data_IF_197949311106
#
_entry.id   IF_197949311106
#
_cell.length_a   1.000
_cell.length_b   1.000
_cell.length_c   1.000
_cell.angle_alpha   90.00
_cell.angle_beta   90.00
_cell.angle_gamma   90.00
#
_symmetry.space_group_name_H-M   'P 1'
#
loop_
_entity.id
_entity.type
_entity.pdbx_description
1 polymer ?
#
# COMPACT_ATOMS: atom_id res chain seq x y z
N UNK A 1 8.03 -5.22 -12.89
CA UNK A 1 8.14 -5.93 -11.93
C UNK A 1 8.49 -7.32 -11.96
N UNK A 2 8.90 -8.16 -11.11
CA UNK A 2 9.92 -9.52 -11.48
C UNK A 2 8.58 -10.45 -10.95
N UNK A 3 8.48 -11.67 -11.46
CA UNK A 3 7.83 -12.84 -10.94
C UNK A 3 9.14 -13.54 -9.72
N UNK A 4 8.34 -13.66 -8.76
CA UNK A 4 8.84 -14.20 -7.32
C UNK A 4 8.62 -16.00 -7.35
N UNK A 5 7.43 -15.98 -8.25
CA UNK A 5 6.76 -17.41 -7.66
C UNK A 5 7.59 -18.82 -8.18
N UNK A 6 8.79 -18.46 -8.89
CA UNK A 6 10.10 -20.09 -8.93
C UNK A 6 10.70 -19.89 -7.70
N UNK A 7 10.75 -18.88 -6.94
CA UNK A 7 12.50 -18.47 -5.72
C UNK A 7 12.17 -18.46 -4.61
N UNK A 8 10.73 -18.49 -4.21
CA UNK A 8 9.97 -18.38 -2.84
C UNK A 8 9.10 -19.28 -2.66
N UNK A 9 8.45 -19.77 -1.55
CA UNK A 9 7.92 -20.43 -0.58
C UNK A 9 7.09 -19.51 -0.08
N UNK A 10 5.78 -19.49 0.33
CA UNK A 10 5.35 -18.66 1.25
C UNK A 10 4.10 -19.23 2.19
N UNK A 11 3.74 -18.99 3.29
CA UNK A 11 2.88 -19.62 4.55
C UNK A 11 1.38 -17.88 4.85
N UNK A 12 0.72 -18.30 4.83
CA UNK A 12 -0.12 -17.22 5.22
C UNK A 12 -0.49 -17.41 6.96
N UNK A 13 -0.25 -16.27 7.57
CA UNK A 13 -0.01 -16.44 9.19
C UNK A 13 -1.19 -15.76 9.52
N UNK A 14 -1.96 -14.43 8.81
CA UNK A 14 -3.17 -13.77 9.40
C UNK A 14 -3.88 -13.00 8.31
N UNK A 15 -4.78 -12.85 8.26
CA UNK A 15 -5.44 -11.76 6.99
C UNK A 15 -5.35 -10.77 8.33
N UNK A 16 -4.94 -9.62 7.50
CA UNK A 16 -4.71 -8.10 7.36
C UNK A 16 -5.64 -6.92 6.81
N UNK A 17 -6.51 -7.77 5.87
CA UNK A 17 -7.47 -6.89 5.48
C UNK A 17 -8.05 -7.77 4.45
N UNK A 18 -9.74 -7.70 4.11
CA UNK A 18 -10.36 -8.47 3.14
C UNK A 18 -11.25 -7.44 2.45
N UNK A 19 -10.80 -6.25 1.93
CA UNK A 19 -11.88 -5.71 0.90
C UNK A 19 -11.32 -6.30 -0.34
N UNK A 20 -11.33 -5.38 -1.30
CA UNK A 20 -11.36 -5.53 -2.83
C UNK A 20 -10.20 -6.43 -3.03
N UNK A 21 -9.10 -6.16 -2.37
CA UNK A 21 -7.69 -6.71 -2.80
C UNK A 21 -7.76 -7.63 -1.01
N UNK A 22 -7.54 -9.12 -0.87
CA UNK A 22 -7.03 -9.32 0.26
C UNK A 22 -5.44 -9.51 0.92
N UNK A 23 -5.24 -8.96 1.57
CA UNK A 23 -3.70 -8.62 2.23
C UNK A 23 -3.79 -9.61 3.16
N UNK A 24 -2.41 -10.38 3.42
CA UNK A 24 -2.23 -11.10 4.22
C UNK A 24 -0.32 -11.19 4.47
N UNK A 25 -0.37 -11.19 6.02
CA UNK A 25 1.00 -11.21 6.49
C UNK A 25 1.31 -12.76 6.38
N UNK A 26 2.46 -12.88 5.88
CA UNK A 26 2.80 -14.17 5.21
C UNK A 26 4.13 -14.30 5.78
N UNK A 27 4.73 -15.64 6.41
CA UNK A 27 5.69 -16.53 6.35
C UNK A 27 6.19 -16.49 4.92
N UNK A 28 8.04 -16.18 4.63
CA UNK A 28 8.23 -16.32 3.54
C UNK A 28 9.69 -17.22 3.43
N UNK A 29 9.99 -17.95 3.17
CA UNK A 29 11.34 -19.23 2.57
C UNK A 29 11.95 -19.13 1.12
N UNK A 30 13.18 -19.37 1.02
CA UNK A 30 13.64 -19.61 -0.41
C UNK A 30 13.39 -20.92 -0.98
N UNK A 31 12.61 -21.29 -2.41
CA UNK A 31 12.33 -22.39 -2.32
C UNK A 31 13.52 -23.67 -2.72
N UNK A 32 14.71 -23.04 -2.88
CA UNK A 32 15.59 -24.09 -2.94
C UNK A 32 16.45 -24.54 -1.62
N UNK A 33 16.33 -23.58 -0.69
CA UNK A 33 17.20 -23.84 0.48
C UNK A 33 16.24 -24.12 1.78
N UNK A 34 15.17 -25.22 1.59
CA UNK A 34 14.49 -25.25 2.46
C UNK A 34 14.96 -26.75 4.16
N UNK A 35 16.31 -26.59 4.11
CA UNK A 35 17.39 -26.79 4.87
C UNK A 35 17.44 -25.66 5.49
N UNK A 36 17.37 -24.44 5.33
CA UNK A 36 18.16 -23.54 5.91
C UNK A 36 16.63 -22.30 6.25
N UNK A 37 16.62 -22.44 7.32
CA UNK A 37 15.50 -21.99 7.95
C UNK A 37 15.43 -20.48 8.23
N UNK A 38 16.07 -19.70 7.28
CA UNK A 38 16.04 -18.28 7.68
C UNK A 38 14.65 -17.88 6.49
N UNK A 39 13.41 -17.53 7.79
CA UNK A 39 12.02 -17.41 7.41
C UNK A 39 12.24 -15.20 7.35
N UNK A 40 11.57 -15.09 6.61
CA UNK A 40 11.14 -13.25 6.65
C UNK A 40 9.48 -13.44 6.77
N UNK A 41 9.59 -12.16 7.45
CA UNK A 41 8.12 -11.87 7.27
C UNK A 41 7.94 -10.42 6.13
N UNK A 42 6.54 -11.17 5.45
CA UNK A 42 6.00 -10.23 4.18
C UNK A 42 5.01 -9.64 4.18
N UNK A 43 3.95 -9.25 3.24
CA UNK A 43 2.81 -9.07 3.20
C UNK A 43 2.09 -9.21 1.63
N UNK A 44 1.76 -10.15 2.03
CA UNK A 44 1.32 -10.41 0.29
C UNK A 44 -0.70 -9.49 -0.37
N UNK A 45 -0.87 -9.10 -1.16
CA UNK A 45 -1.77 -8.62 -1.42
C UNK A 45 -2.41 -9.08 -2.40
N UNK A 46 -3.48 -9.73 -2.53
CA UNK A 46 -3.82 -10.84 -3.38
C UNK A 46 -5.11 -9.85 -4.74
N UNK A 47 -4.69 -9.74 -5.29
CA UNK A 47 -5.86 -9.11 -6.82
C UNK A 47 -6.69 -10.00 -7.00
N UNK A 48 -8.10 -10.15 -6.40
CA UNK A 48 -9.67 -11.19 -6.79
C UNK A 48 -9.72 -11.13 -7.85
N UNK A 49 -9.63 -9.51 -8.72
CA UNK A 49 -10.47 -9.59 -10.36
C UNK A 49 -9.66 -10.35 -11.50
N UNK A 50 -10.78 -10.58 -12.19
CA UNK A 50 -11.14 -11.00 -13.48
C UNK A 50 -10.29 -10.33 -14.22
N UNK A 51 -9.80 -10.68 -15.20
CA UNK A 51 -8.61 -10.18 -16.26
C UNK A 51 -9.26 -9.24 -17.27
N UNK A 52 -9.04 -8.08 -17.62
CA UNK A 52 -7.85 -7.47 -17.05
C UNK A 52 -8.04 -6.99 -15.74
N UNK A 53 -7.22 -6.87 -15.04
CA UNK A 53 -7.25 -6.11 -13.22
C UNK A 53 -6.54 -4.90 -13.55
N UNK A 54 -7.19 -3.69 -14.10
CA UNK A 54 -6.79 -2.54 -13.99
C UNK A 54 -5.83 -1.95 -12.97
N UNK A 55 -6.17 -2.04 -11.48
CA UNK A 55 -5.83 -2.21 -10.67
C UNK A 55 -4.26 -2.60 -9.97
N UNK A 56 -4.38 -3.76 -10.60
CA UNK A 56 -2.87 -4.84 -10.35
C UNK A 56 -1.98 -3.83 -10.96
N UNK A 57 -2.63 -3.69 -12.57
CA UNK A 57 -1.51 -2.88 -13.63
C UNK A 57 -1.32 -1.82 -12.98
N UNK A 58 -2.02 -0.71 -12.21
CA UNK A 58 -1.41 0.46 -12.14
C UNK A 58 -0.80 0.46 -10.57
N UNK A 59 -1.16 -0.80 -9.42
CA UNK A 59 -0.02 -0.71 -8.63
C UNK A 59 1.01 -1.42 -8.71
N UNK A 60 1.23 -2.30 -9.62
CA UNK A 60 2.90 -3.12 -10.30
C UNK A 60 2.81 -1.89 -10.88
N UNK A 61 2.74 -0.66 -12.06
CA UNK A 61 3.42 0.20 -12.58
C UNK A 61 4.17 1.11 -11.39
N UNK A 62 3.13 1.81 -10.64
CA UNK A 62 3.77 2.54 -10.03
C UNK A 62 4.67 2.01 -8.79
N UNK A 63 4.58 0.52 -8.10
CA UNK A 63 5.56 0.08 -7.37
C UNK A 63 7.07 -0.15 -8.19
N UNK A 64 6.81 -0.42 -9.52
CA UNK A 64 8.34 -0.79 -10.35
C UNK A 64 8.91 0.40 -10.82
N UNK A 65 8.44 2.07 -10.24
CA UNK A 65 9.19 2.83 -10.71
C UNK A 65 9.65 3.52 -9.22
N UNK A 66 8.73 3.49 -8.14
CA UNK A 66 9.08 3.47 -6.39
C UNK A 66 10.71 2.87 -6.57
N UNK A 67 10.80 1.04 -6.82
CA UNK A 67 11.78 0.83 -6.58
C UNK A 67 13.18 1.02 -7.79
N UNK A 68 12.70 1.51 -8.41
CA UNK A 68 13.73 2.32 -9.33
C UNK A 68 14.40 3.64 -8.84
N UNK A 69 13.39 4.23 -7.58
CA UNK A 69 13.72 5.72 -6.76
C UNK A 69 14.80 5.20 -5.79
N UNK A 70 14.99 4.02 -5.02
CA UNK A 70 15.75 3.42 -4.36
C UNK A 70 17.22 3.43 -4.79
N UNK A 71 18.35 3.59 -3.76
CA UNK A 71 19.83 3.67 -3.77
C UNK A 71 20.26 2.19 -4.62
N UNK A 72 19.80 1.46 -4.15
CA UNK A 72 20.18 -0.14 -4.73
C UNK A 72 18.51 -0.47 -5.29
N UNK A 73 18.31 -0.17 -6.53
CA UNK A 73 17.07 -0.46 -7.27
C UNK A 73 17.07 -2.36 -7.47
N UNK A 74 15.88 -3.18 -6.76
CA UNK A 74 16.19 -4.45 -7.14
C UNK A 74 15.61 -4.91 -8.96
N UNK A 75 16.73 -4.96 -9.60
CA UNK A 75 16.94 -5.06 -11.13
C UNK A 75 16.27 -6.54 -11.41
N UNK A 76 16.67 -7.31 -10.83
CA UNK A 76 16.31 -8.74 -11.02
C UNK A 76 15.66 -9.57 -9.61
N UNK A 77 15.12 -10.80 -10.39
CA UNK A 77 14.01 -11.36 -9.33
C UNK A 77 14.70 -12.36 -8.18
N UNK A 78 15.76 -12.46 -8.66
CA UNK A 78 17.11 -13.51 -8.00
C UNK A 78 17.59 -12.17 -6.47
N UNK A 79 18.00 -10.79 -7.16
CA UNK A 79 18.27 -9.93 -5.98
C UNK A 79 16.93 -9.41 -4.93
N UNK A 80 15.65 -9.23 -5.81
CA UNK A 80 14.71 -8.99 -4.82
C UNK A 80 13.98 -10.30 -3.72
N UNK A 81 14.45 -11.59 -4.34
CA UNK A 81 14.12 -12.97 -3.58
C UNK A 81 15.65 -12.44 -2.13
N UNK A 82 16.74 -12.28 -2.53
CA UNK A 82 17.88 -11.82 -1.70
C UNK A 82 17.55 -10.56 -0.95
N UNK A 83 16.86 -9.64 -1.04
CA UNK A 83 16.91 -8.56 -0.64
C UNK A 83 15.45 -8.95 0.73
N UNK A 84 14.55 -9.52 0.63
CA UNK A 84 13.76 -10.15 1.73
C UNK A 84 14.12 -10.86 2.83
N UNK A 85 15.41 -11.31 2.95
CA UNK A 85 16.09 -12.50 3.74
C UNK A 85 17.70 -11.38 4.30
N UNK A 86 18.00 -10.54 3.44
CA UNK A 86 18.90 -9.98 3.56
C UNK A 86 18.53 -9.09 4.82
N UNK A 87 17.63 -8.22 4.93
CA UNK A 87 17.10 -7.47 6.03
C UNK A 87 16.62 -7.55 7.58
N UNK A 88 17.49 -8.98 8.16
CA UNK A 88 17.44 -9.21 9.48
C UNK A 88 18.13 -8.09 9.62
N UNK A 89 18.94 -7.78 9.17
CA UNK A 89 20.83 -6.73 9.22
C UNK A 89 20.89 -5.55 8.66
N UNK A 90 19.74 -5.26 7.81
CA UNK A 90 19.36 -3.58 7.64
C UNK A 90 18.48 -3.03 8.01
N UNK A 91 19.09 -1.50 8.60
CA UNK A 91 18.12 -0.60 9.25
C UNK A 91 16.92 -0.25 7.84
N UNK A 92 16.07 -0.40 7.99
CA UNK A 92 15.21 -0.26 7.02
C UNK A 92 15.05 1.25 6.15
N UNK A 93 15.55 1.14 4.91
CA UNK A 93 15.12 2.50 4.44
C UNK A 93 14.12 3.08 4.68
N UNK A 94 14.23 4.56 5.31
CA UNK A 94 13.31 5.08 5.31
C UNK A 94 12.95 5.94 3.64
N UNK A 95 12.33 4.94 3.28
CA UNK A 95 11.58 5.88 1.53
C UNK A 95 10.19 6.33 2.57
N UNK A 96 9.37 5.92 3.47
CA UNK A 96 8.28 5.97 3.84
C UNK A 96 7.10 5.43 3.66
N UNK A 97 7.37 4.77 2.61
CA UNK A 97 6.78 3.52 1.67
C UNK A 97 7.18 2.05 1.98
N UNK A 98 6.10 0.62 1.87
CA UNK A 98 7.05 -0.59 1.77
C UNK A 98 7.95 -0.55 0.56
N UNK A 99 8.64 -1.60 0.69
CA UNK A 99 9.28 -1.98 -0.80
C UNK A 99 8.20 -3.51 -1.28
N UNK A 100 8.20 -3.03 -2.62
CA UNK A 100 7.41 -3.83 -3.42
C UNK A 100 8.68 -5.47 -3.83
N UNK A 101 8.50 -6.46 -3.76
CA UNK A 101 9.68 -6.93 -3.70
C UNK A 101 9.57 -7.76 -5.47
N UNK A 102 8.46 -8.07 -5.66
CA UNK A 102 7.85 -8.79 -6.98
C UNK A 102 6.41 -9.23 -6.63
N UNK A 103 6.21 -10.09 -8.19
CA UNK A 103 4.84 -10.78 -7.95
C UNK A 103 4.60 -12.02 -7.65
N UNK A 104 3.87 -12.51 -7.32
CA UNK A 104 3.60 -13.76 -7.28
C UNK A 104 2.13 -14.58 -7.61
N UNK A 105 2.32 -15.82 -7.70
CA UNK A 105 0.93 -16.81 -8.13
C UNK A 105 0.80 -17.20 -6.53
N UNK A 106 -0.81 -16.73 -6.45
CA UNK A 106 -1.36 -17.21 -5.51
C UNK A 106 -2.72 -18.33 -5.56
N UNK A 107 -2.79 -19.58 -5.40
CA UNK A 107 -3.64 -20.36 -5.59
C UNK A 107 -5.56 -19.82 -5.30
N UNK A 108 -6.52 -19.76 -6.16
CA UNK A 108 -7.56 -19.15 -5.68
C UNK A 108 -8.20 -20.24 -4.28
N UNK A 109 -7.86 -21.47 -3.97
CA UNK A 109 -8.60 -22.00 -3.19
C UNK A 109 -7.63 -21.42 -1.75
N UNK A 110 -6.25 -20.74 -1.61
CA UNK A 110 -6.12 -19.82 -0.71
C UNK A 110 -7.15 -18.81 0.09
N UNK A 111 -7.78 -18.20 -0.57
CA UNK A 111 -8.53 -17.33 -0.20
C UNK A 111 -10.44 -18.24 0.15
N UNK A 112 -9.93 -19.44 0.02
CA UNK A 112 -11.31 -20.25 0.32
C UNK A 112 -11.16 -20.85 1.52
N UNK A 113 -9.88 -21.61 2.19
CA UNK A 113 -9.69 -22.50 2.76
C UNK A 113 -9.69 -21.38 4.17
N UNK A 114 -9.89 -22.01 5.60
CA UNK A 114 -9.51 -21.53 6.43
C UNK A 114 -8.39 -21.33 7.00
N UNK A 115 -7.93 -20.19 7.66
CA UNK A 115 -6.21 -20.05 7.64
C UNK A 115 -5.40 -20.85 8.65
N UNK A 116 -6.17 -21.86 9.27
CA UNK A 116 -5.65 -22.84 9.69
C UNK A 116 -4.97 -23.78 9.20
N UNK A 117 -5.88 -24.19 7.82
CA UNK A 117 -5.32 -25.42 6.69
C UNK A 117 -4.40 -24.77 5.88
N UNK A 118 -3.40 -23.80 6.01
CA UNK A 118 -2.51 -23.31 4.95
C UNK A 118 -1.40 -23.60 5.11
N UNK A 119 -0.89 -24.68 4.99
CA UNK A 119 0.28 -25.70 4.26
C UNK A 119 1.49 -23.80 3.74
N UNK A 120 2.81 -24.23 3.46
CA UNK A 120 3.45 -23.87 2.61
C UNK A 120 2.89 -24.20 1.45
N UNK A 121 2.90 -23.03 0.09
CA UNK A 121 2.51 -23.03 -1.36
C UNK A 121 3.98 -22.63 -2.03
N UNK A 122 4.36 -24.15 -2.27
CA UNK A 122 5.64 -24.24 -3.41
C UNK A 122 5.22 -23.52 -4.51
N UNK A 123 6.52 -23.50 -5.17
CA UNK A 123 6.60 -23.18 -6.48
C UNK A 123 5.94 -23.87 -7.42
N UNK A 124 5.34 -23.85 -8.37
CA UNK A 124 4.78 -24.67 -9.86
C UNK A 124 3.61 -25.74 -9.01
N UNK A 125 2.94 -25.52 -8.03
CA UNK A 125 2.01 -26.24 -7.47
C UNK A 125 0.81 -26.54 -8.81
N UNK A 126 0.91 -27.44 -9.02
CA UNK A 126 -0.22 -27.57 -10.61
C UNK A 126 -1.64 -27.09 -10.31
N UNK A 127 -1.86 -25.85 -10.09
CA UNK A 127 -3.13 -25.30 -9.93
C UNK A 127 -3.77 -24.72 -11.24
N UNK A 128 -5.08 -24.94 -11.72
CA UNK A 128 -5.04 -24.57 -12.91
C UNK A 128 -6.06 -23.36 -12.76
N UNK A 129 -5.92 -22.60 -11.19
CA UNK A 129 -6.22 -21.00 -11.51
C UNK A 129 -5.28 -20.44 -10.11
N UNK A 130 -4.73 -19.10 -10.76
CA UNK A 130 -4.19 -18.33 -10.02
C UNK A 130 -4.72 -16.95 -9.75
N UNK A 131 -4.20 -16.06 -8.81
CA UNK A 131 -4.98 -14.70 -8.55
C UNK A 131 -3.17 -14.21 -8.13
N UNK A 132 -3.30 -13.20 -9.60
CA UNK A 132 -1.88 -12.13 -8.97
C UNK A 132 -1.72 -11.76 -7.90
N UNK A 133 -0.48 -11.80 -7.46
CA UNK A 133 -0.65 -10.89 -5.92
C UNK A 133 1.25 -10.22 -6.12
N UNK A 134 1.13 -9.38 -5.39
CA UNK A 134 2.18 -8.31 -4.82
C UNK A 134 2.93 -8.85 -3.43
N UNK A 135 3.97 -9.07 -3.14
CA UNK A 135 4.47 -9.58 -2.43
C UNK A 135 5.67 -7.80 -1.93
N UNK A 136 5.15 -7.74 -0.68
CA UNK A 136 5.83 -6.16 0.26
C UNK A 136 6.49 -6.86 1.51
N UNK A 137 7.24 -5.57 1.67
CA UNK A 137 8.14 -5.65 2.88
C UNK A 137 7.18 -5.60 4.38
N UNK A 138 7.10 -6.35 5.23
CA UNK A 138 6.15 -5.97 6.20
C UNK A 138 7.02 -5.32 6.96
N UNK A 139 6.18 -3.98 7.50
CA UNK A 139 6.70 -3.14 8.66
C UNK A 139 5.52 -3.12 9.64
N UNK A 140 6.01 -3.30 11.22
CA UNK A 140 5.87 -3.50 12.18
C UNK A 140 5.04 -2.35 12.61
N UNK A 141 3.84 -2.81 13.20
CA UNK A 141 2.99 -1.93 14.32
C UNK A 141 2.72 -0.33 13.46
N UNK A 142 2.69 -0.69 12.29
CA UNK A 142 1.75 1.03 11.79
C UNK A 142 0.20 0.30 12.10
N UNK A 143 0.04 2.08 12.48
CA UNK A 143 -1.92 2.44 12.27
C UNK A 143 -2.34 3.07 11.44
N UNK A 144 -3.25 3.44 11.49
CA UNK A 144 -3.97 4.47 10.74
C UNK A 144 -3.45 5.84 10.97
N UNK A 145 -3.00 6.76 10.34
CA UNK A 145 -3.39 8.29 10.98
C UNK A 145 -4.20 9.11 10.82
N UNK A 146 -5.06 8.98 12.17
CA UNK A 146 -6.26 9.77 12.49
C UNK A 146 -5.56 11.31 12.74
N UNK A 147 -7.16 12.03 12.63
CA UNK A 147 -6.85 13.53 12.99
C UNK A 147 -6.31 14.12 14.46
N UNK A 148 -6.40 13.12 15.15
CA UNK A 148 -6.21 13.52 16.62
C UNK A 148 -4.10 13.43 16.93
N UNK A 149 -3.98 12.41 16.12
CA UNK A 149 -2.58 11.92 15.84
C UNK A 149 -1.75 13.37 14.99
N UNK A 150 -2.52 14.04 14.27
CA UNK A 150 -1.72 14.60 13.09
C UNK A 150 -0.83 15.98 14.36
N UNK A 151 0.54 16.17 14.11
CA UNK A 151 1.07 17.42 14.36
C UNK A 151 2.02 17.78 13.04
N UNK A 152 2.36 19.12 13.53
CA UNK A 152 3.10 19.63 12.45
C UNK A 152 4.21 18.87 12.04
N UNK A 153 5.21 18.09 12.64
CA UNK A 153 6.45 17.14 12.50
C UNK A 153 5.30 16.09 11.42
N UNK A 154 4.70 15.20 11.47
CA UNK A 154 4.07 14.39 11.16
C UNK A 154 3.15 14.75 9.76
N UNK A 155 2.77 16.07 10.10
CA UNK A 155 2.43 16.75 8.63
C UNK A 155 3.53 17.27 7.34
N UNK A 156 4.55 17.38 8.46
CA UNK A 156 6.23 17.49 7.12
C UNK A 156 6.75 16.53 6.97
N UNK A 157 6.42 15.83 7.68
CA UNK A 157 6.93 14.35 7.49
C UNK A 157 6.24 13.49 5.96
N UNK A 158 4.99 13.40 6.21
CA UNK A 158 4.03 13.19 5.12
C UNK A 158 4.27 13.66 3.72
N UNK A 159 4.23 14.97 4.02
CA UNK A 159 4.77 16.06 2.91
C UNK A 159 5.92 15.83 2.30
N UNK A 160 7.05 15.32 2.96
CA UNK A 160 8.49 14.97 2.33
C UNK A 160 8.15 13.43 1.66
N UNK A 161 7.83 12.27 1.88
CA UNK A 161 7.36 10.99 1.64
C UNK A 161 6.61 11.27 0.44
N UNK A 162 5.44 11.89 0.43
CA UNK A 162 4.55 12.10 -0.81
C UNK A 162 5.81 13.25 -1.58
N UNK A 163 6.39 13.88 -1.57
CA UNK A 163 7.28 14.46 -2.29
C UNK A 163 8.53 13.32 -3.20
N UNK A 164 8.48 12.30 -2.48
CA UNK A 164 9.55 11.56 -2.90
C UNK A 164 8.53 11.04 -3.89
N UNK A 165 7.40 10.43 -3.91
CA UNK A 165 6.32 9.54 -4.34
C UNK A 165 6.06 10.27 -5.55
N UNK A 166 5.96 11.67 -5.42
CA UNK A 166 5.50 12.92 -6.87
C UNK A 166 7.22 12.20 -7.83
N UNK A 167 8.39 12.78 -7.03
CA UNK A 167 9.98 13.02 -7.62
C UNK A 167 9.87 10.99 -8.85
N UNK A 168 8.77 10.25 -8.58
CA UNK A 168 9.01 9.05 -9.34
C UNK A 168 7.41 9.27 -10.08
N UNK A 169 7.49 10.28 -10.17
CA UNK A 169 6.21 10.54 -11.90
C UNK A 169 4.62 9.81 -11.21
N UNK A 170 4.56 9.61 -9.47
CA UNK A 170 3.47 8.64 -8.86
C UNK A 170 2.46 9.89 -8.52
N UNK A 171 1.21 9.86 -9.12
CA UNK A 171 0.10 10.28 -8.04
C UNK A 171 -0.35 9.29 -7.13
N UNK A 172 -0.59 9.19 -6.09
CA UNK A 172 -1.31 8.38 -5.14
C UNK A 172 -3.00 8.28 -5.79
N UNK A 173 -3.17 9.52 -5.75
CA UNK A 173 -5.19 9.41 -5.71
C UNK A 173 -5.97 9.12 -4.40
N UNK A 174 -5.16 8.13 -3.68
CA UNK A 174 -6.17 7.83 -2.35
C UNK A 174 -5.45 8.45 -0.94
N UNK A 175 -5.19 9.30 -0.60
CA UNK A 175 -5.22 9.70 0.61
C UNK A 175 -5.55 9.86 1.43
N UNK A 176 -7.19 11.07 0.92
CA UNK A 176 -8.51 11.06 1.35
C UNK A 176 -9.35 10.34 1.75
N UNK A 177 -9.81 10.24 2.92
CA UNK A 177 -10.99 9.36 2.95
C UNK A 177 -12.42 10.38 2.61
N UNK A 178 -12.55 9.79 1.27
CA UNK A 178 -14.08 10.90 1.28
C UNK A 178 -15.00 10.22 1.72
N UNK A 179 -14.77 8.77 2.42
CA UNK A 179 -16.68 8.82 2.51
C UNK A 179 -16.88 9.31 4.20
N UNK A 180 -15.57 9.37 5.01
CA UNK A 180 -16.61 10.61 6.11
C UNK A 180 -16.83 12.04 5.75
N UNK A 181 -16.67 12.45 4.79
CA UNK A 181 -17.09 13.61 4.50
C UNK A 181 -18.51 14.24 4.78
N UNK A 182 -18.46 15.22 5.59
CA UNK A 182 -17.74 16.54 5.51
C UNK A 182 -16.39 16.92 6.31
N UNK A 183 -16.02 15.62 7.47
CA UNK A 183 -15.28 15.64 8.29
C UNK A 183 -14.05 15.02 7.32
N UNK A 184 -12.71 15.23 7.81
CA UNK A 184 -11.58 14.52 7.51
C UNK A 184 -11.16 13.21 7.94
N UNK A 185 -10.34 12.83 7.20
CA UNK A 185 -9.71 11.67 7.41
C UNK A 185 -8.89 11.62 6.15
N UNK A 186 -7.60 10.07 6.63
CA UNK A 186 -7.05 9.62 5.86
C UNK A 186 -7.57 7.78 4.92
N UNK A 187 -7.07 7.68 4.48
CA UNK A 187 -7.29 5.97 4.00
C UNK A 187 -5.60 5.50 3.77
N UNK A 188 -4.68 6.15 3.52
CA UNK A 188 -3.55 5.57 3.28
C UNK A 188 -2.71 5.83 3.55
N UNK A 189 -2.54 6.87 4.75
CA UNK A 189 -1.36 7.25 5.29
C UNK A 189 -1.43 6.84 6.90
N UNK A 190 -0.42 6.04 6.82
CA UNK A 190 0.04 5.39 8.08
C UNK A 190 1.19 5.91 9.29
N UNK A 191 1.29 5.83 10.62
CA UNK A 191 2.04 6.23 11.31
C UNK A 191 2.89 4.55 12.30
N UNK A 192 3.84 4.85 12.95
CA UNK A 192 4.28 3.59 13.28
C UNK A 192 4.36 4.29 15.06
N UNK A 193 3.70 2.87 16.02
CA UNK A 193 3.33 3.53 17.25
C UNK A 193 4.12 4.15 17.80
N UNK A 194 5.37 3.88 17.61
CA UNK A 194 6.60 4.42 19.07
C UNK A 194 7.61 5.04 17.79
N UNK A 195 7.75 4.92 17.00
CA UNK A 195 8.93 5.82 16.11
C UNK A 195 8.15 7.25 15.66
N UNK A 196 6.89 7.05 14.85
CA UNK A 196 5.83 8.02 14.84
C UNK A 196 6.18 8.28 13.54
N UNK A 197 6.95 7.49 12.60
CA UNK A 197 7.21 7.50 11.36
C UNK A 197 6.28 7.81 10.50
N UNK A 198 6.22 8.24 9.16
CA UNK A 198 5.05 8.35 8.60
C UNK A 198 5.46 7.01 7.43
N UNK A 199 4.12 6.26 6.95
CA UNK A 199 3.87 5.99 5.70
C UNK A 199 3.28 5.92 4.90
N UNK A 200 3.14 5.74 3.57
CA UNK A 200 2.35 6.27 2.70
C UNK A 200 1.91 4.84 2.23
N UNK A 201 1.05 3.64 2.26
CA UNK A 201 0.79 2.54 1.60
C UNK A 201 -0.44 2.08 0.67
N UNK A 202 -0.90 1.53 -0.13
CA UNK A 202 -1.57 0.70 -1.04
C UNK A 202 -1.86 1.72 -1.98
N UNK A 203 -1.10 1.12 -3.08
CA UNK A 203 -1.12 1.53 -4.87
C UNK A 203 -1.94 1.95 -5.97
N UNK A 204 -3.06 0.81 -4.98
CA UNK A 204 -4.09 0.36 -6.29
C UNK A 204 -5.35 1.36 -6.72
N UNK A 205 -4.77 2.83 -6.64
CA UNK A 205 -5.71 3.51 -6.88
C UNK A 205 -4.53 5.04 -7.76
N UNK A 206 -3.06 4.36 -7.84
CA UNK A 206 -1.97 5.37 -8.27
C UNK A 206 -2.00 5.59 -9.38
N UNK A 207 -1.84 6.42 -10.57
CA UNK A 207 -1.42 6.58 -11.62
C UNK A 207 0.00 7.05 -11.64
N UNK A 208 0.63 6.45 -12.64
CA UNK A 208 1.73 6.96 -13.66
C UNK A 208 1.34 8.05 -14.31
N UNK A 209 2.12 9.31 -14.27
CA UNK A 209 2.23 10.64 -14.53
C UNK A 209 2.92 11.26 -15.49
N UNK A 210 2.83 11.50 -16.71
CA UNK A 210 3.88 12.00 -17.82
C UNK A 210 4.65 13.39 -16.81
N UNK A 211 5.55 13.84 -17.83
CA UNK A 211 6.39 15.05 -17.67
C UNK A 211 5.52 16.20 -17.89
N UNK A 212 4.28 16.04 -18.43
CA UNK A 212 3.32 16.83 -19.22
C UNK A 212 3.17 18.29 -18.22
N UNK A 213 2.92 19.32 -18.61
CA UNK A 213 2.20 20.23 -17.52
C UNK A 213 0.73 19.98 -17.07
N UNK A 214 -0.06 18.86 -17.45
CA UNK A 214 -0.82 18.01 -17.08
C UNK A 214 -0.42 17.37 -15.99
N UNK A 215 0.22 16.58 -16.16
CA UNK A 215 0.91 15.24 -14.97
C UNK A 215 1.48 16.14 -13.84
N UNK A 216 2.36 17.06 -13.98
CA UNK A 216 2.50 18.31 -13.05
C UNK A 216 1.51 18.38 -12.01
N UNK A 217 0.36 19.08 -12.82
CA UNK A 217 -0.69 19.79 -12.16
C UNK A 217 -1.51 18.69 -11.45
N UNK A 218 -1.39 17.33 -11.68
CA UNK A 218 -2.36 16.55 -11.06
C UNK A 218 -1.35 16.07 -9.79
N UNK A 219 0.09 16.29 -9.83
CA UNK A 219 0.82 15.99 -8.40
C UNK A 219 1.01 17.27 -7.63
N UNK A 220 0.83 18.58 -8.32
CA UNK A 220 0.43 20.10 -7.42
C UNK A 220 -0.84 19.64 -6.48
N UNK A 221 -1.98 19.62 -7.39
CA UNK A 221 -3.31 19.31 -6.80
C UNK A 221 -3.03 18.21 -6.08
N UNK A 222 -2.47 17.26 -5.92
CA UNK A 222 -2.66 16.09 -4.67
C UNK A 222 -1.81 16.52 -3.48
N UNK A 223 -0.42 17.17 -3.58
CA UNK A 223 0.20 17.61 -2.41
C UNK A 223 -0.61 18.63 -1.67
N UNK A 224 -1.16 19.91 -2.51
CA UNK A 224 -2.04 20.96 -1.97
C UNK A 224 -3.10 20.37 -1.33
N UNK A 225 -4.06 19.51 -1.93
CA UNK A 225 -4.97 19.15 -1.24
C UNK A 225 -4.82 18.47 0.14
N UNK A 226 -3.65 17.00 0.05
CA UNK A 226 -2.95 16.98 1.31
C UNK A 226 -2.85 18.06 2.21
N UNK A 227 -2.09 19.30 1.86
CA UNK A 227 -1.39 20.24 3.00
C UNK A 227 -2.55 20.86 3.78
N UNK A 228 -3.77 21.34 2.46
CA UNK A 228 -4.98 21.93 3.32
C UNK A 228 -5.34 20.64 3.98
N UNK A 229 -6.12 19.82 4.06
CA UNK A 229 -6.29 18.80 5.02
C UNK A 229 -5.56 18.84 6.18
N UNK A 230 -4.46 18.70 6.28
CA UNK A 230 -3.30 18.97 7.35
C UNK A 230 -3.96 20.62 8.29
N UNK A 231 -3.62 21.38 7.47
CA UNK A 231 -3.82 22.99 8.20
C UNK A 231 -5.63 23.03 8.78
N UNK A 232 -6.67 22.33 8.02
CA UNK A 232 -7.79 22.54 8.50
C UNK A 232 -7.48 21.86 10.22
N UNK A 233 -6.90 20.52 10.00
CA UNK A 233 -6.87 19.98 11.43
C UNK A 233 -6.52 20.81 12.27
N UNK A 234 -4.83 20.96 11.99
CA UNK A 234 -3.95 21.68 13.01
C UNK A 234 -4.39 23.20 13.40
N UNK A 235 -4.82 23.60 12.67
CA UNK A 235 -5.72 24.58 12.97
C UNK A 235 -7.14 25.24 14.01
N UNK A 236 -7.79 23.53 13.75
CA UNK A 236 -9.04 23.29 14.47
C UNK A 236 -10.03 24.27 13.55
N UNK A 237 -9.74 23.84 12.32
CA UNK A 237 -11.33 25.07 11.58
C UNK A 237 -12.16 23.60 11.30
N UNK A 238 -13.40 23.85 11.58
CA UNK A 238 -14.36 23.50 11.10
C UNK A 238 -14.02 22.55 9.84
N UNK A 239 -13.88 21.95 9.60
CA UNK A 239 -14.07 21.64 8.23
C UNK A 239 -15.65 21.75 7.16
N UNK A 240 -16.73 21.71 7.46
CA UNK A 240 -17.82 21.62 7.10
C UNK A 240 -17.19 23.39 6.13
N UNK A 241 -16.77 23.96 6.50
CA UNK A 241 -16.74 25.24 5.73
C UNK A 241 -15.87 24.92 4.74
N UNK A 242 -15.54 23.97 4.35
CA UNK A 242 -14.73 23.47 2.99
C UNK A 242 -15.81 23.50 1.58
N UNK A 243 -17.31 23.38 2.44
CA UNK A 243 -18.23 23.27 1.22
C UNK A 243 -19.39 24.08 1.50
N UNK A 244 -19.63 24.35 0.23
CA UNK A 244 -21.16 25.29 -0.04
C UNK A 244 -22.87 24.38 0.85
N UNK A 245 -23.22 25.57 1.73
CA UNK A 245 -24.13 25.01 1.93
C UNK A 245 -24.85 23.83 1.57
N UNK A 246 -25.63 24.01 0.32
CA UNK A 246 -26.36 23.32 -0.59
C UNK A 246 -25.44 22.08 -0.75
N UNK A 247 -23.97 21.53 -0.86
CA UNK A 247 -23.56 20.13 -0.58
C UNK A 247 -23.45 19.49 0.64
N UNK A 248 -23.50 20.47 1.81
CA UNK A 248 -23.62 19.62 2.73
C UNK A 248 -24.88 19.30 2.89
N UNK A 249 -26.03 19.85 2.41
CA UNK A 249 -27.65 19.36 2.73
C UNK A 249 -27.63 18.09 1.96
N UNK A 250 -27.19 18.15 0.11
CA UNK A 250 -27.29 17.02 -0.39
C UNK A 250 -26.37 15.55 0.14
N UNK A 251 -25.26 16.19 0.90
CA UNK A 251 -24.27 15.13 1.57
C UNK A 251 -25.11 14.87 2.94
N UNK A 252 -26.39 15.41 3.77
CA UNK A 252 -26.88 15.17 4.97
C UNK A 252 -28.17 13.89 4.61
N UNK A 253 -28.81 14.25 3.58
CA UNK A 253 -30.16 13.86 2.84
C UNK A 253 -29.58 12.04 2.63
N UNK A 254 -28.53 12.37 1.63
CA UNK A 254 -27.59 10.86 1.48
C UNK A 254 -27.42 9.85 2.67
N UNK A 255 -26.79 10.44 3.81
CA UNK A 255 -26.26 9.88 4.76
C UNK A 255 -28.01 9.11 5.32
N UNK A 256 -28.75 10.07 5.66
CA UNK A 256 -30.23 9.71 5.99
C UNK A 256 -31.01 7.96 5.35
N UNK A 257 -30.63 8.01 4.28
CA UNK A 257 -31.59 7.48 3.12
C UNK A 257 -30.17 6.14 3.19
N UNK A 258 -28.93 6.09 3.42
CA UNK A 258 -28.56 4.98 3.70
C UNK A 258 -28.68 4.28 5.63
N UNK A 259 -29.35 4.68 6.16
CA UNK A 259 -29.75 4.34 7.22
C UNK A 259 -31.72 3.85 7.75
N UNK A 260 -32.01 4.17 6.86
CA UNK A 260 -33.43 3.44 6.82
C UNK A 260 -33.48 2.36 6.42
#
# INVERSE_FOLDING_TARGET
MHDLSPLVVYRPLRLLNDGRNSTFLVEVIKAEDSNSRRNALCVLKVHKASFPDVSYQQETAANSLLDMSYTAPLLTAAAACEAIFARSRRRSIKTGYPQCFGSVQVPVELLRATMKDHGWIEPNAEKENFYSALLFEYIPNLEPLLPEHLTPAIAAEANRVLKTIHASNICHNDLENFRIRPEVGFCNIFIQQYSRNVYVLDFDAARVVDNTPEGKKLLEEEANNLDRLFQIILSGENPRKRFPREVLRLMAERQMQQQG
#
